data_IF_995303091618
#
_entry.id   IF_995303091618
#
_cell.length_a   1.000
_cell.length_b   1.000
_cell.length_c   1.000
_cell.angle_alpha   90.00
_cell.angle_beta   90.00
_cell.angle_gamma   90.00
#
_symmetry.space_group_name_H-M   'P 1'
#
loop_
_entity.id
_entity.type
_entity.pdbx_description
1 polymer ?
#
# COMPACT_ATOMS: atom_id res chain seq x y z
N UNK A 1 -43.07 -10.57 58.74
CA UNK A 1 -42.37 -10.54 57.16
C UNK A 1 -42.77 -10.13 55.69
N UNK A 2 -42.13 -9.59 55.22
CA UNK A 2 -42.76 -8.96 54.26
C UNK A 2 -41.11 -9.23 53.34
N UNK A 3 -41.26 -10.26 52.01
CA UNK A 3 -40.64 -10.35 51.08
C UNK A 3 -40.64 -9.27 50.68
N UNK A 4 -39.65 -8.37 49.83
CA UNK A 4 -39.28 -7.06 49.20
C UNK A 4 -38.34 -8.73 47.88
N UNK A 5 -38.97 -8.46 46.68
CA UNK A 5 -38.74 -8.92 45.87
C UNK A 5 -38.05 -7.86 44.50
N UNK A 6 -36.66 -8.03 44.65
CA UNK A 6 -35.65 -7.49 44.05
C UNK A 6 -35.65 -7.66 42.84
N UNK A 7 -36.56 -6.59 42.27
CA UNK A 7 -36.63 -6.99 40.60
C UNK A 7 -35.28 -6.59 39.90
N UNK A 8 -34.47 -7.32 39.33
CA UNK A 8 -32.88 -6.71 38.68
C UNK A 8 -33.64 -6.24 36.96
N UNK A 9 -33.76 -5.25 36.96
CA UNK A 9 -33.39 -4.64 36.23
C UNK A 9 -32.52 -4.41 35.00
N UNK A 10 -32.72 -5.36 33.99
CA UNK A 10 -31.90 -5.07 32.53
C UNK A 10 -32.03 -4.18 31.72
N UNK A 11 -30.35 -3.94 31.87
CA UNK A 11 -30.35 -2.90 30.72
C UNK A 11 -30.86 -2.97 29.80
N UNK A 12 -31.69 -2.63 29.09
CA UNK A 12 -31.84 -2.07 28.04
C UNK A 12 -31.01 -1.36 27.23
N UNK A 13 -30.10 -2.46 26.42
CA UNK A 13 -28.59 -2.20 25.46
C UNK A 13 -29.93 -1.36 24.55
N UNK A 14 -29.57 -0.04 24.27
CA UNK A 14 -30.26 1.06 23.38
C UNK A 14 -29.83 0.22 22.30
N UNK A 15 -30.90 -0.27 21.07
CA UNK A 15 -30.61 -0.71 19.81
C UNK A 15 -30.06 0.62 18.83
N UNK A 16 -29.90 1.86 19.49
CA UNK A 16 -29.93 2.99 19.01
C UNK A 16 -28.45 3.44 18.19
N UNK A 17 -27.65 2.29 18.53
CA UNK A 17 -26.00 2.31 18.26
C UNK A 17 -26.00 1.38 16.49
N UNK A 18 -27.24 1.11 15.91
CA UNK A 18 -26.77 0.35 14.99
C UNK A 18 -27.23 1.10 13.46
N UNK A 19 -28.19 2.55 13.89
CA UNK A 19 -28.75 3.35 12.85
C UNK A 19 -27.61 3.85 11.77
N UNK A 20 -26.08 3.95 12.37
CA UNK A 20 -25.45 4.89 11.35
C UNK A 20 -24.38 3.57 11.14
N UNK A 21 -24.60 2.45 11.87
CA UNK A 21 -23.41 1.53 10.95
C UNK A 21 -23.68 0.92 9.58
N UNK A 22 -25.17 1.14 8.88
CA UNK A 22 -24.50 0.81 7.16
C UNK A 22 -24.20 2.62 6.31
N UNK A 23 -24.46 3.79 7.38
CA UNK A 23 -23.53 4.44 6.95
C UNK A 23 -22.45 4.36 6.61
N UNK A 24 -21.51 4.42 7.89
CA UNK A 24 -20.25 4.25 7.88
C UNK A 24 -19.89 2.98 7.60
N UNK A 25 -20.34 1.90 6.97
CA UNK A 25 -20.03 0.86 6.43
C UNK A 25 -19.93 1.33 4.94
N UNK A 26 -21.15 2.22 4.41
CA UNK A 26 -21.08 2.53 2.97
C UNK A 26 -20.01 3.54 2.97
N UNK A 27 -19.76 4.55 3.66
CA UNK A 27 -18.37 5.32 3.74
C UNK A 27 -17.15 4.99 3.64
N UNK A 28 -17.25 3.49 4.38
CA UNK A 28 -15.63 2.74 4.46
C UNK A 28 -15.50 2.41 2.80
N UNK A 29 -16.22 2.29 1.49
CA UNK A 29 -15.87 1.67 0.86
C UNK A 29 -15.19 2.67 -0.38
N UNK A 30 -15.31 3.90 0.13
CA UNK A 30 -15.12 5.18 -0.69
C UNK A 30 -13.20 5.43 0.22
N UNK A 31 -13.03 5.00 1.57
CA UNK A 31 -11.47 5.27 1.64
C UNK A 31 -10.90 4.78 0.46
N UNK A 32 -10.63 3.79 -0.08
CA UNK A 32 -9.42 2.86 -0.78
C UNK A 32 -9.14 4.29 -2.22
N UNK A 33 -10.02 4.93 -2.32
CA UNK A 33 -10.06 6.04 -3.15
C UNK A 33 -9.23 6.88 -3.40
N UNK A 34 -8.83 7.26 -1.73
CA UNK A 34 -8.06 8.22 -0.92
C UNK A 34 -7.07 7.53 -1.23
N UNK A 35 -6.70 6.07 -0.96
CA UNK A 35 -5.40 5.68 -0.66
C UNK A 35 -4.67 5.58 -2.01
N UNK A 36 -4.29 6.27 -2.64
CA UNK A 36 -3.88 5.97 -4.12
C UNK A 36 -2.59 4.74 -3.51
N UNK A 37 -3.18 3.32 -4.45
CA UNK A 37 -1.78 2.54 -4.25
C UNK A 37 -0.96 3.07 -5.71
N UNK A 38 0.42 3.46 -4.60
CA UNK A 38 1.08 4.35 -5.88
C UNK A 38 1.89 2.61 -6.76
N UNK A 39 1.64 3.21 -7.81
CA UNK A 39 2.21 2.33 -8.80
C UNK A 39 3.66 2.63 -8.87
N UNK A 40 4.52 1.47 -8.08
CA UNK A 40 5.62 1.64 -8.39
C UNK A 40 5.86 1.22 -9.90
N UNK A 41 6.64 1.73 -11.04
CA UNK A 41 6.88 0.91 -12.93
C UNK A 41 8.13 0.09 -11.63
N UNK A 42 7.79 -1.37 -12.53
CA UNK A 42 8.97 -2.16 -12.22
C UNK A 42 10.15 -1.60 -12.54
N UNK A 43 11.83 -2.04 -12.22
CA UNK A 43 13.02 -1.66 -12.48
C UNK A 43 13.09 -2.65 -14.04
N UNK A 44 14.27 -2.62 -14.52
CA UNK A 44 13.83 -3.75 -15.41
C UNK A 44 16.15 -3.49 -15.71
N UNK A 45 16.64 -5.00 -15.48
CA UNK A 45 17.75 -4.97 -15.42
C UNK A 45 17.72 -6.11 -16.63
N UNK A 46 18.67 -5.81 -17.59
CA UNK A 46 19.22 -6.83 -18.69
C UNK A 46 20.45 -7.06 -18.86
N UNK A 47 21.26 -8.17 -19.18
CA UNK A 47 22.65 -8.30 -18.83
C UNK A 47 23.06 -9.82 -19.68
N UNK A 48 23.48 -9.05 -20.17
CA UNK A 48 24.10 -10.36 -21.51
C UNK A 48 25.13 -10.58 -22.08
N UNK A 49 25.57 -11.81 -21.65
CA UNK A 49 27.16 -12.17 -22.01
C UNK A 49 27.49 -12.07 -23.42
N UNK A 50 28.30 -11.15 -23.85
CA UNK A 50 28.58 -10.97 -25.66
C UNK A 50 30.05 -11.79 -25.85
N UNK A 51 31.07 -12.26 -25.03
CA UNK A 51 31.79 -12.99 -24.73
C UNK A 51 32.66 -13.50 -23.57
N UNK A 52 33.79 -14.29 -23.37
CA UNK A 52 33.73 -14.52 -22.12
C UNK A 52 34.10 -13.44 -21.16
N UNK A 53 33.71 -13.39 -19.88
CA UNK A 53 33.69 -12.19 -18.95
C UNK A 53 33.44 -10.64 -19.74
N UNK A 54 32.69 -10.45 -20.83
CA UNK A 54 32.56 -9.85 -21.13
C UNK A 54 30.61 -9.43 -21.34
N UNK A 55 30.26 -8.33 -20.87
CA UNK A 55 28.90 -7.75 -20.94
C UNK A 55 28.47 -7.28 -20.89
N UNK A 56 26.92 -6.85 -21.92
CA UNK A 56 26.46 -5.80 -22.30
C UNK A 56 25.49 -5.76 -21.16
N UNK A 57 24.98 -4.83 -20.55
CA UNK A 57 24.03 -4.36 -19.66
C UNK A 57 22.93 -3.15 -19.65
N UNK A 58 21.78 -3.22 -19.86
CA UNK A 58 20.55 -2.59 -20.42
C UNK A 58 20.23 -2.40 -18.68
N UNK A 59 19.87 -0.90 -17.76
CA UNK A 59 19.32 -0.54 -16.87
C UNK A 59 18.25 0.43 -17.06
N UNK A 60 16.77 -0.01 -17.15
CA UNK A 60 15.49 0.91 -16.59
C UNK A 60 15.37 0.87 -15.35
N UNK A 61 15.36 2.33 -14.54
CA UNK A 61 15.26 2.83 -13.57
C UNK A 61 14.28 3.35 -12.89
N UNK A 62 13.60 2.88 -12.10
CA UNK A 62 12.03 3.13 -11.94
C UNK A 62 11.69 4.14 -11.54
N UNK A 63 10.64 4.49 -12.01
CA UNK A 63 10.56 5.97 -11.85
C UNK A 63 8.86 6.13 -10.97
N UNK A 64 8.84 7.06 -9.85
CA UNK A 64 7.67 7.04 -9.19
C UNK A 64 6.62 7.45 -9.70
N UNK A 65 5.31 7.44 -9.39
CA UNK A 65 4.08 7.78 -9.74
C UNK A 65 3.95 9.26 -9.39
N UNK A 66 3.95 10.36 -9.84
CA UNK A 66 4.04 11.53 -8.49
C UNK A 66 2.34 12.31 -9.46
N UNK A 67 1.86 13.08 -8.16
CA UNK A 67 0.28 13.55 -8.72
C UNK A 67 0.72 14.93 -10.14
N UNK A 68 1.68 15.21 -9.73
CA UNK A 68 1.77 15.82 -11.17
C UNK A 68 2.38 15.66 -12.20
N UNK A 69 1.84 15.63 -13.44
CA UNK A 69 1.79 14.99 -14.74
C UNK A 69 3.08 15.53 -14.93
N UNK A 70 3.77 17.10 -14.93
CA UNK A 70 5.46 17.56 -15.57
C UNK A 70 6.41 17.18 -14.63
N UNK A 71 6.35 16.31 -13.31
CA UNK A 71 6.98 15.97 -12.36
C UNK A 71 7.58 13.98 -13.08
N UNK A 72 8.73 13.96 -13.46
CA UNK A 72 9.25 12.52 -13.45
C UNK A 72 9.77 12.29 -12.40
N UNK A 73 9.69 11.74 -10.89
CA UNK A 73 10.45 11.34 -10.15
C UNK A 73 11.35 9.67 -10.15
N UNK A 74 12.16 9.58 -10.11
CA UNK A 74 13.22 8.00 -10.34
C UNK A 74 13.64 7.91 -8.77
N UNK A 75 13.28 6.26 -9.23
CA UNK A 75 13.87 5.73 -7.23
C UNK A 75 15.31 5.83 -7.46
N UNK A 76 16.07 6.32 -6.61
CA UNK A 76 17.49 6.19 -6.30
C UNK A 76 18.59 4.76 -6.29
N UNK A 77 17.52 4.10 -6.56
CA UNK A 77 18.51 2.77 -7.04
C UNK A 77 19.11 2.57 -8.04
N UNK A 78 20.61 1.78 -7.51
CA UNK A 78 21.31 1.29 -9.06
C UNK A 78 21.89 0.37 -8.66
N UNK A 79 21.57 -0.69 -9.91
CA UNK A 79 22.19 -2.47 -10.16
C UNK A 79 23.92 -2.05 -9.08
N UNK A 80 24.14 -2.96 -8.42
CA UNK A 80 25.19 -3.31 -7.13
C UNK A 80 26.10 -4.00 -8.32
N UNK A 81 27.15 -4.16 -9.00
CA UNK A 81 28.23 -5.20 -9.78
C UNK A 81 29.23 -5.60 -8.81
N UNK A 82 29.83 -7.01 -9.06
CA UNK A 82 31.22 -7.35 -8.16
C UNK A 82 32.17 -6.44 -8.55
N UNK A 83 32.97 -6.28 -7.60
CA UNK A 83 34.20 -5.38 -7.21
C UNK A 83 35.25 -5.59 -8.41
N UNK A 84 35.22 -6.63 -9.49
CA UNK A 84 35.55 -7.33 -10.19
C UNK A 84 35.10 -6.73 -11.87
N UNK A 85 34.07 -6.51 -11.79
CA UNK A 85 33.54 -5.79 -13.09
C UNK A 85 34.53 -4.11 -13.37
N UNK A 86 34.18 -4.34 -13.98
CA UNK A 86 35.00 -2.46 -14.95
C UNK A 86 33.93 -2.37 -16.34
N UNK A 87 33.87 -0.72 -16.50
CA UNK A 87 33.00 -0.28 -17.12
C UNK A 87 34.29 -0.15 -18.61
#
# INVERSE_FOLDING_TARGET
>A
MSASTWAIAKPRAAHRAGRWLPLVLLASLALPAALGAHEVRPAYLEVTEVSAGRFEVLWKQPILPDDDPGLVLRLPIAPRFPAHCRE
#
